data_IF_521475777180
#
_entry.id   IF_521475777180
#
_cell.length_a   1.000
_cell.length_b   1.000
_cell.length_c   1.000
_cell.angle_alpha   90.00
_cell.angle_beta   90.00
_cell.angle_gamma   90.00
#
_symmetry.space_group_name_H-M   'P 1'
#
loop_
_entity.id
_entity.type
_entity.pdbx_description
1 polymer ?
#
# COMPACT_ATOMS: atom_id res chain seq x y z
N UNK A 1 1.30 46.89 45.71
CA UNK A 1 0.39 45.97 45.29
C UNK A 1 0.15 45.81 44.09
N UNK A 2 0.62 46.66 43.44
CA UNK A 2 0.03 46.10 41.55
C UNK A 2 0.91 44.75 40.96
N UNK A 3 2.35 45.01 41.98
CA UNK A 3 3.10 43.69 41.19
C UNK A 3 3.06 42.27 41.37
N UNK A 4 2.73 42.06 42.75
CA UNK A 4 2.35 40.86 43.50
C UNK A 4 0.85 40.33 43.23
N UNK A 5 -0.49 41.25 42.60
CA UNK A 5 -1.49 40.89 41.87
C UNK A 5 -1.02 40.44 40.59
N UNK A 6 -0.04 40.90 39.76
CA UNK A 6 0.57 40.47 38.39
C UNK A 6 1.10 39.18 38.11
N UNK A 7 1.98 38.83 39.82
CA UNK A 7 2.34 37.18 39.51
C UNK A 7 1.82 36.34 39.97
N UNK A 8 0.79 36.68 40.95
CA UNK A 8 -0.37 35.74 41.14
C UNK A 8 -1.11 35.27 39.97
N UNK A 9 -1.83 36.34 39.01
CA UNK A 9 -2.25 36.12 37.98
C UNK A 9 -1.26 34.86 36.74
N UNK A 10 -0.17 35.57 36.95
CA UNK A 10 0.92 34.56 36.10
C UNK A 10 0.49 33.25 36.23
N UNK A 11 1.04 32.71 37.72
CA UNK A 11 0.66 31.71 38.09
C UNK A 11 0.23 30.96 38.01
N UNK A 12 -1.76 31.25 38.52
CA UNK A 12 -2.81 30.88 38.03
C UNK A 12 -2.78 30.83 36.08
N UNK A 13 -2.92 31.25 35.73
CA UNK A 13 -2.63 31.37 33.99
C UNK A 13 -1.59 29.87 33.53
N UNK A 14 -0.43 29.74 34.57
CA UNK A 14 0.72 28.49 34.25
C UNK A 14 0.18 27.62 34.74
N UNK A 15 -0.70 27.35 35.98
CA UNK A 15 -1.48 25.95 36.41
C UNK A 15 -2.33 25.82 35.48
N UNK A 16 -3.02 26.58 35.29
CA UNK A 16 -4.34 26.39 33.58
C UNK A 16 -3.55 25.62 32.83
N UNK A 17 -2.95 26.25 32.58
CA UNK A 17 -2.22 25.79 30.92
C UNK A 17 -1.53 24.20 31.23
N UNK A 18 -0.79 24.34 32.17
CA UNK A 18 -0.24 22.49 32.51
C UNK A 18 -0.98 21.77 32.96
N UNK A 19 -2.65 22.26 33.78
CA UNK A 19 -3.62 21.03 33.68
C UNK A 19 -3.80 20.43 32.42
N UNK A 20 -4.09 21.90 31.53
CA UNK A 20 -4.80 21.79 29.86
C UNK A 20 -3.88 20.67 29.34
N UNK A 21 -2.39 21.12 29.37
CA UNK A 21 -1.48 19.83 28.64
C UNK A 21 -1.33 18.87 29.29
N UNK A 22 -1.20 18.39 30.20
CA UNK A 22 -1.69 17.44 30.90
C UNK A 22 -2.81 15.96 30.46
N UNK A 23 -3.92 16.97 30.72
CA UNK A 23 -5.44 16.55 30.17
C UNK A 23 -5.20 16.01 28.63
N UNK A 24 -4.22 16.95 27.59
CA UNK A 24 -4.56 16.73 26.76
C UNK A 24 -3.71 15.81 26.29
N UNK A 25 -2.23 15.30 26.82
CA UNK A 25 -1.48 14.28 26.91
C UNK A 25 -2.26 12.87 27.33
N UNK A 26 -2.80 13.09 28.33
CA UNK A 26 -3.69 11.76 28.75
C UNK A 26 -4.82 11.38 27.92
N UNK A 27 -5.27 12.49 26.88
CA UNK A 27 -6.59 11.83 25.69
C UNK A 27 -5.43 11.59 25.22
N UNK A 28 -4.55 11.98 24.60
CA UNK A 28 -3.67 11.20 23.42
C UNK A 28 -2.75 10.30 23.99
N UNK A 29 -2.32 9.76 25.19
CA UNK A 29 -2.12 8.54 25.65
C UNK A 29 -3.34 7.43 25.47
N UNK A 30 -4.52 7.84 25.82
CA UNK A 30 -5.71 7.07 25.95
C UNK A 30 -6.14 6.26 24.69
N UNK A 31 -6.30 7.84 23.20
CA UNK A 31 -6.49 7.40 22.02
C UNK A 31 -5.19 6.57 21.71
N UNK A 32 -3.70 6.51 21.86
CA UNK A 32 -2.88 5.95 21.46
C UNK A 32 -2.86 4.30 22.18
N UNK A 33 -3.81 4.30 23.05
CA UNK A 33 -3.92 2.94 23.91
C UNK A 33 -4.96 2.27 22.95
N UNK A 34 -5.75 3.10 22.89
CA UNK A 34 -7.04 2.08 22.28
C UNK A 34 -7.03 1.77 20.71
N UNK A 35 -5.80 2.84 20.21
CA UNK A 35 -5.21 2.27 18.08
C UNK A 35 -4.57 1.13 19.34
N UNK A 36 -3.80 1.08 20.18
CA UNK A 36 -2.50 0.06 20.60
C UNK A 36 -3.51 -1.35 20.42
N UNK A 37 -4.66 -1.04 21.63
CA UNK A 37 -5.74 -2.30 21.44
C UNK A 37 -6.28 -2.79 20.39
N UNK A 38 -6.65 -2.19 19.24
CA UNK A 38 -7.13 -2.21 17.67
C UNK A 38 -5.92 -2.62 16.56
N UNK A 39 -4.79 -1.92 17.02
CA UNK A 39 -4.28 -2.22 15.48
C UNK A 39 -2.46 -2.54 16.39
N UNK A 40 -2.09 -3.06 17.11
CA UNK A 40 -1.63 -4.03 17.56
C UNK A 40 -1.50 -5.26 17.21
N UNK A 41 -2.55 -5.73 16.99
CA UNK A 41 -2.77 -6.99 15.74
C UNK A 41 -2.19 -6.48 14.23
N UNK A 42 -0.57 -7.11 13.87
CA UNK A 42 -0.63 -6.93 12.51
C UNK A 42 -1.42 -7.68 11.66
N UNK A 43 -2.67 -8.72 11.80
CA UNK A 43 -3.40 -9.33 11.65
C UNK A 43 -4.34 -8.35 10.69
N UNK A 44 -4.78 -7.83 11.62
CA UNK A 44 -6.27 -6.44 11.38
C UNK A 44 -5.51 -5.61 10.30
N UNK A 45 -3.79 -4.81 10.70
CA UNK A 45 -3.58 -4.04 9.57
C UNK A 45 -3.25 -4.52 8.54
N UNK A 46 -2.74 -5.61 8.32
CA UNK A 46 -2.85 -6.70 7.13
C UNK A 46 -3.59 -6.53 6.26
N UNK A 47 -5.04 -7.46 7.12
CA UNK A 47 -6.19 -7.51 5.93
C UNK A 47 -6.62 -6.06 5.86
N UNK A 48 -6.49 -4.59 6.00
CA UNK A 48 -6.92 -3.59 6.20
C UNK A 48 -6.16 -3.03 5.16
N UNK A 49 -4.90 -3.65 5.21
CA UNK A 49 -3.98 -2.85 3.46
C UNK A 49 -4.92 -3.62 2.33
N UNK A 50 -4.77 -5.14 2.14
CA UNK A 50 -5.27 -5.34 1.53
C UNK A 50 -6.54 -5.20 0.86
N UNK A 51 -7.52 -4.60 1.95
CA UNK A 51 -8.98 -4.09 1.66
C UNK A 51 -8.57 -2.44 1.13
N UNK A 52 -7.75 -2.32 1.34
CA UNK A 52 -7.65 -0.72 1.03
C UNK A 52 -7.10 -0.36 -0.63
N UNK A 53 -6.22 -1.53 -0.87
CA UNK A 53 -5.25 -1.49 -2.55
C UNK A 53 -6.03 -2.44 -2.86
N UNK A 54 -7.16 -3.21 -2.45
CA UNK A 54 -8.35 -4.37 -3.49
C UNK A 54 -7.85 -3.92 -5.07
N UNK A 55 -8.53 -2.47 -5.34
CA UNK A 55 -8.66 -1.95 -6.70
C UNK A 55 -7.19 -1.35 -7.11
N UNK A 56 -6.28 -1.30 -6.17
CA UNK A 56 -5.01 0.09 -6.57
C UNK A 56 -5.21 0.73 -6.02
N UNK A 57 -4.54 2.53 -6.36
CA UNK A 57 -4.60 3.51 -5.72
C UNK A 57 -5.69 4.19 -6.27
N UNK A 58 -6.85 4.56 -4.93
CA UNK A 58 -7.65 5.05 -5.12
C UNK A 58 -7.54 6.65 -4.76
N UNK A 59 -8.05 8.04 -5.93
CA UNK A 59 -7.77 9.03 -5.82
C UNK A 59 -8.56 9.70 -4.44
N UNK A 60 -8.13 10.41 -3.42
CA UNK A 60 -9.19 10.87 -2.49
C UNK A 60 -10.20 12.17 -3.35
N UNK A 61 -11.71 11.24 -3.27
CA UNK A 61 -12.60 11.96 -4.23
C UNK A 61 -13.47 12.86 -2.72
N UNK A 62 -13.59 13.99 -2.74
CA UNK A 62 -14.35 14.66 -1.99
C UNK A 62 -15.93 14.21 -1.32
N UNK A 63 -16.28 13.73 -2.15
CA UNK A 63 -17.43 12.92 -2.15
C UNK A 63 -18.15 11.35 -1.74
N UNK A 64 -17.05 10.70 -0.61
CA UNK A 64 -17.59 9.39 -0.34
C UNK A 64 -17.82 9.51 1.44
N UNK A 65 -18.07 10.62 2.20
CA UNK A 65 -18.43 11.01 3.45
C UNK A 65 -19.96 9.34 3.94
N UNK A 66 -20.19 9.16 2.57
CA UNK A 66 -21.40 8.15 3.03
C UNK A 66 -21.64 6.32 2.52
N UNK A 67 -19.78 6.21 2.73
CA UNK A 67 -20.22 4.87 2.93
C UNK A 67 -20.19 3.99 4.06
N UNK A 68 -20.79 3.83 4.55
CA UNK A 68 -21.19 3.47 6.53
C UNK A 68 -20.01 2.24 6.74
N UNK A 69 -18.94 3.23 7.81
CA UNK A 69 -17.99 2.58 8.46
C UNK A 69 -17.28 3.97 9.11
N UNK A 70 -17.52 4.00 10.64
CA UNK A 70 -17.12 4.91 11.33
C UNK A 70 -15.16 5.02 11.38
N UNK A 71 -14.53 4.03 10.34
CA UNK A 71 -13.13 4.12 10.55
C UNK A 71 -12.23 3.59 9.58
N UNK A 72 -13.17 4.04 7.92
CA UNK A 72 -12.49 3.37 6.75
C UNK A 72 -11.36 4.73 6.72
N UNK A 73 -10.34 4.24 6.91
CA UNK A 73 -9.32 5.79 6.98
C UNK A 73 -9.08 5.29 5.15
N UNK A 74 -8.61 6.84 4.48
CA UNK A 74 -8.22 6.73 3.25
C UNK A 74 -6.89 5.69 3.11
N UNK A 75 -6.34 5.70 2.21
CA UNK A 75 -5.36 5.15 1.74
C UNK A 75 -3.95 5.71 1.80
N UNK A 76 -4.36 7.04 2.23
CA UNK A 76 -2.92 8.07 2.49
C UNK A 76 -3.32 8.26 3.94
N UNK A 77 -4.17 8.26 4.38
CA UNK A 77 -4.22 8.07 6.35
C UNK A 77 -3.84 6.77 6.74
N UNK A 78 -3.95 5.51 6.38
CA UNK A 78 -3.54 4.41 6.37
C UNK A 78 -2.03 4.30 6.71
N UNK A 79 -1.66 4.83 5.35
CA UNK A 79 -0.02 4.65 5.38
C UNK A 79 0.74 5.27 6.26
N UNK A 80 0.26 6.76 6.83
CA UNK A 80 0.86 8.01 7.19
C UNK A 80 0.99 7.24 8.43
N UNK A 81 0.13 6.51 9.04
CA UNK A 81 -0.06 6.77 10.65
C UNK A 81 0.25 4.87 10.80
N UNK A 82 0.65 4.13 9.66
CA UNK A 82 0.58 2.42 10.31
C UNK A 82 1.56 2.07 9.81
N UNK A 83 2.07 2.69 8.29
CA UNK A 83 3.39 2.33 7.77
C UNK A 83 4.30 3.22 7.89
N UNK A 84 5.47 2.86 8.45
CA UNK A 84 6.81 3.51 8.83
C UNK A 84 7.30 4.34 7.52
N UNK A 85 7.85 5.78 8.10
CA UNK A 85 8.26 6.83 6.67
C UNK A 85 9.23 5.86 6.45
N UNK A 86 10.51 5.76 6.99
CA UNK A 86 11.33 4.59 6.31
C UNK A 86 11.40 2.85 6.08
N UNK A 87 10.15 2.63 5.64
CA UNK A 87 9.42 1.42 5.48
C UNK A 87 10.50 0.27 4.58
N UNK A 88 10.80 -0.60 4.79
CA UNK A 88 11.84 -1.40 4.06
C UNK A 88 10.47 -1.70 2.43
N UNK A 89 10.48 -1.48 1.48
CA UNK A 89 9.79 -1.67 0.30
C UNK A 89 10.39 -2.90 -1.04
N UNK A 90 10.34 -3.61 -1.35
CA UNK A 90 11.40 -4.44 -1.44
C UNK A 90 12.83 -4.00 -1.95
N UNK A 91 13.70 -3.65 -3.44
CA UNK A 91 14.69 -3.02 -3.03
C UNK A 91 14.96 -1.63 -3.10
N UNK A 92 13.46 -1.20 -2.33
CA UNK A 92 13.38 0.39 -2.23
C UNK A 92 13.19 0.72 -0.65
N UNK A 93 13.15 2.26 -0.26
CA UNK A 93 13.16 2.40 0.91
C UNK A 93 11.92 3.45 0.81
N UNK A 94 11.07 3.62 2.27
CA UNK A 94 10.11 4.72 2.75
C UNK A 94 8.36 4.69 1.72
N UNK A 95 7.58 5.00 2.16
CA UNK A 95 6.26 4.66 2.37
C UNK A 95 5.75 5.66 1.09
N UNK A 96 6.40 6.58 0.37
CA UNK A 96 6.45 7.63 -0.54
C UNK A 96 6.91 7.06 -1.78
N UNK A 97 7.65 6.11 -1.85
CA UNK A 97 7.76 5.14 -2.79
C UNK A 97 6.89 3.99 -2.94
N UNK A 98 6.85 3.48 -1.90
CA UNK A 98 5.48 2.25 -1.85
C UNK A 98 4.50 3.28 -2.23
N UNK A 99 3.65 4.10 -1.73
CA UNK A 99 2.46 5.05 -2.42
C UNK A 99 2.50 5.09 -4.02
N UNK A 100 4.05 5.79 -4.81
CA UNK A 100 4.51 5.94 -5.81
C UNK A 100 3.97 4.48 -7.03
N UNK A 101 4.29 3.50 -6.59
CA UNK A 101 4.15 2.36 -6.77
C UNK A 101 2.58 1.85 -6.91
N UNK A 102 1.79 2.26 -6.01
CA UNK A 102 0.87 2.04 -6.10
C UNK A 102 -0.64 2.78 -7.22
N UNK A 103 0.68 4.13 -7.12
CA UNK A 103 -0.26 4.89 -8.27
C UNK A 103 -0.08 4.76 -9.66
N UNK A 104 1.55 4.17 -9.64
CA UNK A 104 2.32 3.84 -11.22
C UNK A 104 1.32 2.43 -11.98
N UNK A 105 1.14 1.50 -10.42
CA UNK A 105 0.21 0.38 -11.07
C UNK A 105 -1.03 0.93 -12.06
N UNK A 106 -1.93 1.44 -10.95
CA UNK A 106 -3.51 2.22 -11.22
C UNK A 106 -3.37 3.01 -12.66
N UNK A 107 -2.45 3.44 -12.98
CA UNK A 107 -2.35 4.35 -14.45
C UNK A 107 -1.22 3.55 -15.62
N UNK A 108 -1.03 1.85 -15.06
CA UNK A 108 -0.51 1.31 -15.85
C UNK A 108 -1.50 0.36 -17.05
N UNK A 109 -2.26 0.02 -15.44
CA UNK A 109 -3.23 -1.23 -15.62
C UNK A 109 -4.28 -1.19 -15.46
N UNK A 110 -5.47 -1.57 -16.11
CA UNK A 110 -7.08 -1.75 -15.96
C UNK A 110 -7.35 -2.60 -15.02
N UNK A 111 -8.78 -2.48 -14.29
CA UNK A 111 -9.67 -3.43 -13.87
C UNK A 111 -8.34 -4.59 -12.95
N UNK A 112 -7.69 -3.76 -11.89
CA UNK A 112 -6.61 -4.31 -10.81
C UNK A 112 -7.61 -5.22 -9.85
N UNK A 113 -7.69 -5.86 -9.54
CA UNK A 113 -7.75 -6.80 -8.34
C UNK A 113 -7.11 -7.64 -7.33
N UNK A 114 -6.84 -6.89 -6.57
CA UNK A 114 -5.42 -7.42 -5.77
C UNK A 114 -6.24 -8.17 -4.03
N UNK A 115 -6.20 -9.38 -4.23
CA UNK A 115 -7.30 -10.34 -3.32
C UNK A 115 -6.07 -10.74 -1.83
N UNK A 116 -6.41 -10.83 -0.80
CA UNK A 116 -5.87 -11.42 -0.14
C UNK A 116 -6.59 -13.14 -0.40
N UNK A 117 -5.73 -14.01 -0.23
CA UNK A 117 -6.49 -15.27 -0.35
C UNK A 117 -5.95 -16.18 1.26
N UNK A 118 -4.55 -15.53 1.75
CA UNK A 118 -4.41 -16.52 2.83
C UNK A 118 -3.55 -15.44 3.74
N UNK A 119 -3.30 -15.79 4.92
CA UNK A 119 -2.20 -14.82 5.86
C UNK A 119 -2.30 -15.56 6.63
N UNK A 120 -0.62 -15.78 6.59
CA UNK A 120 0.03 -16.86 7.60
C UNK A 120 1.03 -15.80 8.35
N UNK A 121 1.31 -16.25 9.82
CA UNK A 121 2.10 -16.01 10.84
C UNK A 121 3.53 -17.03 10.37
N UNK A 122 4.78 -16.35 9.90
CA UNK A 122 6.14 -16.76 9.88
C UNK A 122 7.01 -16.84 11.46
N UNK A 123 6.83 -15.69 11.85
CA UNK A 123 7.50 -15.23 12.94
C UNK A 123 6.79 -14.35 13.95
N UNK A 124 7.08 -14.40 14.90
CA UNK A 124 6.79 -13.17 16.03
C UNK A 124 6.80 -11.62 15.18
N UNK A 125 5.80 -10.63 14.87
CA UNK A 125 6.07 -9.83 14.56
C UNK A 125 6.06 -10.04 12.77
N UNK A 126 6.04 -11.26 11.63
CA UNK A 126 5.63 -11.03 10.40
C UNK A 126 4.72 -12.28 10.42
N UNK A 127 4.11 -11.61 9.04
CA UNK A 127 3.34 -12.11 8.46
C UNK A 127 3.87 -12.43 6.93
N UNK A 128 3.48 -13.35 6.53
CA UNK A 128 3.22 -13.49 5.03
C UNK A 128 1.94 -13.82 4.32
N UNK A 129 1.07 -13.24 3.08
CA UNK A 129 0.07 -13.59 2.68
C UNK A 129 0.02 -14.23 1.40
N UNK A 130 -0.36 -14.81 1.56
CA UNK A 130 -0.74 -15.67 -0.60
C UNK A 130 -1.85 -14.42 -0.90
N UNK A 131 -1.42 -13.91 -2.49
CA UNK A 131 -2.13 -13.26 -3.13
C UNK A 131 -2.46 -13.66 -4.20
N UNK A 132 -3.76 -13.16 -4.89
CA UNK A 132 -4.20 -13.03 -6.46
C UNK A 132 -4.58 -11.67 -6.91
N UNK A 133 -3.40 -11.38 -7.78
CA UNK A 133 -3.54 -10.14 -8.38
C UNK A 133 -3.75 -10.18 -9.84
N UNK A 134 -5.45 -9.68 -10.38
CA UNK A 134 -5.72 -10.21 -11.76
C UNK A 134 -6.03 -8.05 -12.09
N UNK A 135 -5.19 -8.27 -13.23
CA UNK A 135 -5.11 -6.73 -14.21
C UNK A 135 -5.29 -7.02 -15.66
N UNK A 136 -5.63 -6.09 -16.27
CA UNK A 136 -6.13 -6.29 -17.69
C UNK A 136 -4.82 -5.18 -18.55
N UNK A 137 -4.50 -5.99 -19.30
CA UNK A 137 -3.38 -4.85 -20.74
C UNK A 137 -4.34 -4.33 -21.32
N UNK A 138 -4.30 -3.17 -21.39
CA UNK A 138 -5.16 -2.00 -22.57
C UNK A 138 -4.09 -1.71 -23.55
N UNK A 139 -4.70 -0.63 -24.18
CA UNK A 139 -3.52 0.06 -25.11
C UNK A 139 -2.84 0.95 -24.37
N UNK A 140 -3.76 1.67 -23.12
CA UNK A 140 -2.61 2.34 -22.45
C UNK A 140 -1.42 1.25 -21.61
N UNK A 141 -1.24 0.61 -21.39
CA UNK A 141 -0.75 -0.49 -20.78
C UNK A 141 0.16 -1.01 -21.81
N UNK A 142 -0.24 -1.31 -22.85
CA UNK A 142 0.89 -1.59 -24.28
C UNK A 142 1.76 -0.15 -24.82
N UNK A 143 1.12 1.00 -24.49
CA UNK A 143 2.16 2.24 -24.65
C UNK A 143 3.13 2.26 -23.67
N UNK A 144 2.82 2.25 -22.36
CA UNK A 144 3.62 2.21 -21.66
C UNK A 144 4.56 1.48 -20.97
N UNK A 145 4.19 0.27 -21.03
CA UNK A 145 4.79 -0.68 -19.93
C UNK A 145 5.54 -1.85 -21.30
N UNK A 146 4.57 -1.90 -22.43
CA UNK A 146 5.52 -2.73 -23.33
C UNK A 146 5.51 -2.18 -24.39
N UNK A 147 6.11 -0.89 -25.25
CA UNK A 147 6.05 0.15 -26.12
C UNK A 147 7.04 -0.63 -27.28
N UNK A 148 8.10 -1.75 -27.08
CA UNK A 148 8.11 -2.24 -28.05
C UNK A 148 7.53 -3.39 -28.97
N UNK A 149 6.47 -3.60 -28.29
CA UNK A 149 5.49 -3.82 -29.12
C UNK A 149 3.96 -4.03 -29.54
N UNK A 150 4.25 -1.97 -29.77
CA UNK A 150 3.18 -1.64 -30.80
C UNK A 150 3.88 -1.42 -31.92
N UNK A 151 4.91 -1.83 -32.77
CA UNK A 151 5.29 -1.21 -34.06
C UNK A 151 6.90 -2.38 -34.10
N UNK A 152 6.59 -2.57 -35.79
CA UNK A 152 7.37 -3.57 -35.88
C UNK A 152 7.47 -5.06 -36.15
N UNK A 153 8.23 -6.14 -36.71
CA UNK A 153 8.15 -7.17 -36.94
C UNK A 153 7.37 -8.37 -35.66
N UNK A 154 7.04 -7.90 -35.23
CA UNK A 154 6.45 -8.62 -33.33
C UNK A 154 5.57 -8.44 -33.06
N UNK A 155 4.22 -6.71 -33.33
CA UNK A 155 3.35 -6.49 -33.23
C UNK A 155 2.23 -7.89 -33.04
N UNK A 156 2.12 -8.43 -34.05
CA UNK A 156 1.85 -9.74 -33.20
C UNK A 156 1.72 -10.27 -32.12
N UNK A 157 2.85 -10.00 -31.59
CA UNK A 157 2.81 -10.41 -29.68
C UNK A 157 2.03 -9.65 -29.03
N UNK A 158 1.94 -8.34 -29.41
CA UNK A 158 1.44 -7.10 -28.81
C UNK A 158 -0.32 -7.08 -28.88
N UNK A 159 -0.60 -7.89 -29.90
CA UNK A 159 -2.24 -7.90 -30.20
C UNK A 159 -2.65 -9.03 -29.37
N UNK A 160 -1.58 -10.48 -29.06
CA UNK A 160 -1.99 -11.04 -28.15
C UNK A 160 -2.31 -10.33 -27.06
N UNK A 161 -1.61 -10.08 -26.16
CA UNK A 161 -1.67 -9.25 -24.89
C UNK A 161 -2.87 -7.83 -24.57
N UNK A 162 -2.91 -7.76 -25.74
CA UNK A 162 -4.01 -6.01 -25.70
C UNK A 162 -5.43 -6.71 -25.40
N UNK A 163 -5.76 -6.22 -25.01
CA UNK A 163 -7.13 -6.49 -23.67
C UNK A 163 -7.32 -7.94 -23.24
N UNK A 164 -6.46 -8.55 -22.60
CA UNK A 164 -6.05 -9.84 -22.19
C UNK A 164 -5.92 -9.26 -20.61
N UNK A 165 -7.70 -9.90 -19.66
CA UNK A 165 -6.59 -9.69 -18.65
C UNK A 165 -5.59 -11.14 -17.90
N UNK A 166 -5.24 -11.22 -17.35
CA UNK A 166 -4.26 -11.77 -16.77
C UNK A 166 -4.35 -12.24 -15.53
N UNK A 167 -4.25 -13.23 -14.72
CA UNK A 167 -3.81 -13.63 -13.12
C UNK A 167 -2.59 -14.02 -12.56
N UNK A 168 -2.47 -13.20 -11.77
CA UNK A 168 -1.28 -13.81 -11.22
C UNK A 168 -1.13 -13.90 -9.50
N UNK A 169 -0.15 -15.28 -9.40
CA UNK A 169 -0.68 -15.58 -8.07
C UNK A 169 0.97 -14.99 -7.40
N UNK A 170 1.02 -14.49 -5.91
CA UNK A 170 1.70 -13.54 -5.43
C UNK A 170 1.69 -13.99 -4.09
N UNK A 171 2.41 -13.12 -3.44
CA UNK A 171 2.81 -13.17 -1.66
C UNK A 171 3.21 -11.64 -1.21
N UNK A 172 2.99 -11.33 -0.20
CA UNK A 172 3.62 -10.39 0.21
C UNK A 172 3.45 -10.49 1.88
N UNK A 173 5.27 -10.04 2.00
CA UNK A 173 5.27 -10.13 3.28
C UNK A 173 5.35 -8.99 4.44
N UNK A 174 5.18 -9.21 5.32
CA UNK A 174 4.66 -7.61 6.03
C UNK A 174 5.69 -8.09 7.60
N UNK A 175 6.29 -6.78 7.99
CA UNK A 175 6.95 -7.05 9.01
C UNK A 175 6.49 -5.77 10.02
N UNK A 176 6.56 -6.28 11.48
CA UNK A 176 5.99 -5.70 12.56
C UNK A 176 7.06 -4.80 13.42
N UNK A 177 6.90 -3.77 13.86
CA UNK A 177 7.24 -2.79 15.10
C UNK A 177 6.03 -2.98 16.06
N UNK A 178 6.23 -3.38 17.12
CA UNK A 178 5.63 -3.96 18.21
C UNK A 178 6.37 -2.25 18.86
N UNK A 179 7.14 -1.93 18.82
CA UNK A 179 7.76 -0.92 19.82
C UNK A 179 6.82 0.36 19.00
N UNK A 180 6.63 0.45 17.61
CA UNK A 180 6.55 1.96 17.24
C UNK A 180 5.02 1.46 16.49
N UNK A 181 4.17 0.40 16.54
CA UNK A 181 2.83 0.40 16.39
C UNK A 181 2.50 0.60 14.76
N UNK A 182 3.92 -0.25 13.98
CA UNK A 182 3.97 0.23 12.44
C UNK A 182 4.58 -0.69 11.43
N UNK A 183 4.10 -0.82 10.61
CA UNK A 183 4.96 -1.79 9.03
C UNK A 183 5.88 -1.29 9.30
N UNK A 184 7.40 -1.69 9.54
CA UNK A 184 8.70 -1.77 8.97
C UNK A 184 8.98 -2.15 7.69
N UNK A 185 8.23 -3.44 7.36
CA UNK A 185 8.89 -3.65 6.16
C UNK A 185 7.84 -4.35 5.07
N UNK A 186 7.39 -4.31 4.32
CA UNK A 186 6.76 -4.74 2.86
C UNK A 186 7.43 -5.27 1.76
N UNK A 187 7.30 -6.62 1.47
CA UNK A 187 7.86 -7.50 0.39
C UNK A 187 6.88 -8.05 -0.20
N UNK A 188 7.26 -7.83 -1.22
CA UNK A 188 5.86 -8.34 -2.20
C UNK A 188 6.29 -8.55 -3.85
N UNK A 189 6.12 -9.84 -4.03
CA UNK A 189 6.29 -10.44 -5.84
C UNK A 189 4.72 -11.25 -6.36
N UNK A 190 4.55 -11.12 -7.20
CA UNK A 190 3.62 -11.78 -8.45
C UNK A 190 4.36 -12.38 -9.24
N UNK A 191 3.84 -13.08 -9.98
CA UNK A 191 4.27 -14.09 -10.93
C UNK A 191 3.70 -13.65 -12.54
N UNK A 192 4.21 -12.57 -13.13
CA UNK A 192 3.23 -12.43 -14.11
C UNK A 192 3.94 -13.27 -15.50
N UNK A 193 5.10 -13.86 -15.06
CA UNK A 193 5.71 -14.87 -16.76
C UNK A 193 4.91 -15.98 -16.61
N UNK A 194 4.21 -16.66 -15.98
CA UNK A 194 3.21 -17.75 -15.51
C UNK A 194 2.32 -17.53 -16.82
N UNK A 195 1.25 -16.43 -16.64
CA UNK A 195 0.02 -16.17 -17.36
C UNK A 195 0.49 -15.81 -18.95
N UNK A 196 1.46 -14.93 -19.13
CA UNK A 196 2.09 -14.17 -19.99
C UNK A 196 2.54 -15.87 -21.00
N UNK A 197 3.05 -16.31 -20.31
CA UNK A 197 3.89 -17.50 -21.25
C UNK A 197 2.31 -18.26 -21.71
N UNK A 198 1.26 -18.57 -21.05
CA UNK A 198 0.21 -19.60 -21.29
C UNK A 198 -0.66 -18.50 -22.23
N UNK A 199 -0.77 -17.12 -22.43
CA UNK A 199 -1.20 -16.00 -23.32
C UNK A 199 -0.05 -16.49 -24.79
N UNK A 200 1.10 -16.33 -24.86
CA UNK A 200 1.74 -16.44 -26.17
C UNK A 200 2.12 -17.64 -26.56
N UNK A 201 1.92 -18.83 -25.57
CA UNK A 201 2.49 -20.19 -26.08
C UNK A 201 3.87 -20.84 -25.82
N UNK A 202 5.07 -19.87 -26.42
CA UNK A 202 6.07 -20.44 -26.13
C UNK A 202 7.19 -19.18 -25.67
N UNK A 203 8.02 -20.13 -24.57
CA UNK A 203 9.29 -18.86 -23.79
C UNK A 203 9.83 -18.46 -24.26
N UNK A 204 10.24 -18.01 -26.01
CA UNK A 204 11.36 -17.59 -27.06
C UNK A 204 10.05 -16.19 -27.02
N UNK A 205 9.13 -16.49 -27.35
CA UNK A 205 8.26 -14.74 -27.21
C UNK A 205 7.68 -14.43 -25.81
N UNK A 206 7.79 -15.22 -25.12
CA UNK A 206 7.71 -15.02 -23.98
C UNK A 206 8.72 -13.79 -23.10
N UNK A 207 10.07 -14.26 -22.92
CA UNK A 207 11.28 -13.87 -23.03
C UNK A 207 11.80 -12.73 -23.52
N UNK A 208 10.90 -12.55 -24.95
CA UNK A 208 11.31 -11.07 -26.01
C UNK A 208 10.27 -10.12 -25.26
N UNK A 209 9.21 -10.41 -25.06
CA UNK A 209 7.98 -9.58 -24.06
C UNK A 209 8.76 -8.79 -22.79
N UNK A 210 9.89 -9.38 -22.27
CA UNK A 210 10.08 -8.92 -21.11
C UNK A 210 11.43 -8.52 -21.25
N UNK A 211 12.05 -8.74 -22.19
CA UNK A 211 13.39 -7.86 -22.58
C UNK A 211 13.54 -6.37 -22.65
N UNK A 212 12.53 -6.14 -23.10
CA UNK A 212 12.46 -4.35 -23.26
C UNK A 212 11.05 -3.53 -22.62
N UNK A 213 10.72 -4.83 -21.79
CA UNK A 213 9.49 -4.06 -20.92
C UNK A 213 9.73 -3.09 -19.64
N UNK A 214 9.23 -2.13 -19.05
CA UNK A 214 9.41 -1.36 -18.55
C UNK A 214 8.97 -1.56 -16.96
N UNK A 215 8.44 -3.47 -17.09
CA UNK A 215 8.09 -4.15 -15.99
C UNK A 215 9.03 -5.55 -15.63
N UNK A 216 9.11 -6.28 -14.53
CA UNK A 216 9.78 -7.41 -14.47
C UNK A 216 9.06 -8.60 -14.49
N UNK A 217 9.25 -9.66 -15.14
CA UNK A 217 8.71 -10.41 -14.69
C UNK A 217 8.39 -11.38 -13.17
N UNK A 218 8.95 -11.02 -12.12
CA UNK A 218 8.77 -11.00 -10.42
C UNK A 218 7.64 -9.96 -10.88
N UNK A 219 6.70 -9.59 -10.47
CA UNK A 219 6.12 -7.97 -10.66
C UNK A 219 5.80 -8.15 -9.17
N UNK A 220 6.45 -6.53 -8.75
CA UNK A 220 5.97 -5.46 -7.90
C UNK A 220 6.98 -4.24 -8.10
#
# INVERSE_FOLDING_TARGET
MRYRKKLEKYTESCELENIQMRLEIGSLEQHRRYLMTTHDNIWYVATEYFRLFQYGYMKPTVSNASRTTPFSLSQQDFVSKVIASDVAFNARCGRERMMKQWKLLSQWFAGIEFNLMELKSISAGSLVAATITSITFTERTMHIVFPHLMSGKRRMLGEKLLNRRIVMHGSVRLVWSTTNCQIIGLFAESDMLTPVLRLLGNLQDTSYVFEKAAISPSFW
#
